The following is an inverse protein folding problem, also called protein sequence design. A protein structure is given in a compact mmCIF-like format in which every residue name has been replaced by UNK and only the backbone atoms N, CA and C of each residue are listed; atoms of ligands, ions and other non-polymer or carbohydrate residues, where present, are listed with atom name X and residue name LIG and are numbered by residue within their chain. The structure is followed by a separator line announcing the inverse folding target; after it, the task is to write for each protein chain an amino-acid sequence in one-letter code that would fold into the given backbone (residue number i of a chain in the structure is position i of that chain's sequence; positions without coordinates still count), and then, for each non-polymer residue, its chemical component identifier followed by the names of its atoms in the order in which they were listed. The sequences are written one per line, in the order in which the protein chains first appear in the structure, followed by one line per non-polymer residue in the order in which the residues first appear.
data_IF_096728574678
#
_entry.id   IF_096728574678
#
_cell.length_a   1.000
_cell.length_b   1.000
_cell.length_c   1.000
_cell.angle_alpha   90.00
_cell.angle_beta   90.00
_cell.angle_gamma   90.00
#
_symmetry.space_group_name_H-M   'P 1'
#
loop_
_entity.id
_entity.type
_entity.pdbx_description
1 polymer ?
#
# COMPACT_ATOMS: atom_id res chain seq x y z
N UNK A 1 19.88 14.70 -3.19
CA UNK A 1 18.68 14.76 -2.46
C UNK A 1 17.56 14.84 -2.78
N UNK A 2 17.08 15.58 -4.35
CA UNK A 2 16.08 15.49 -5.19
C UNK A 2 15.45 14.08 -5.20
N UNK A 3 16.68 13.15 -5.62
CA UNK A 3 15.88 11.73 -6.03
C UNK A 3 15.50 11.02 -4.79
N UNK A 4 16.36 11.12 -3.57
CA UNK A 4 15.28 10.66 -2.29
C UNK A 4 14.19 11.29 -1.93
N UNK A 5 14.13 12.49 -2.06
CA UNK A 5 13.21 13.73 -1.55
C UNK A 5 12.12 12.71 -2.60
N UNK A 6 11.85 12.39 -4.21
CA UNK A 6 10.76 11.84 -4.74
C UNK A 6 10.32 9.84 -4.11
N UNK A 7 11.68 9.48 -3.62
CA UNK A 7 11.62 7.86 -3.42
C UNK A 7 10.65 8.48 -1.93
N UNK A 8 10.90 9.11 -0.96
CA UNK A 8 10.18 9.56 0.27
C UNK A 8 8.88 10.02 0.05
N UNK A 9 8.65 10.56 -1.23
CA UNK A 9 7.11 10.86 -1.15
C UNK A 9 6.36 9.60 -2.08
N UNK A 10 7.08 9.31 -3.08
CA UNK A 10 6.20 7.76 -3.46
C UNK A 10 6.29 6.86 -2.51
N UNK A 11 6.83 6.55 -1.73
CA UNK A 11 6.93 5.93 -0.04
C UNK A 11 5.47 6.01 0.47
N UNK A 12 5.25 7.39 0.79
CA UNK A 12 3.92 7.72 1.48
C UNK A 12 2.78 7.91 0.35
N UNK A 13 3.02 7.44 -0.58
CA UNK A 13 1.79 6.62 -1.26
C UNK A 13 1.41 8.31 -2.45
N UNK A 14 2.57 9.13 -2.44
CA UNK A 14 2.29 10.45 -3.43
C UNK A 14 2.58 9.45 -4.71
N UNK A 15 1.90 9.45 -5.79
CA UNK A 15 1.56 8.79 -7.22
C UNK A 15 2.57 10.13 -8.32
N UNK A 16 2.24 11.54 -7.70
CA UNK A 16 2.83 12.09 -8.43
C UNK A 16 3.53 13.50 -7.36
N UNK A 17 4.62 13.96 -7.76
CA UNK A 17 4.99 15.86 -6.83
C UNK A 17 5.64 16.47 -8.07
N UNK A 18 5.66 18.03 -7.53
CA UNK A 18 6.33 18.73 -8.75
C UNK A 18 7.06 18.64 -8.03
N UNK A 19 7.93 19.25 -8.89
CA UNK A 19 9.68 19.23 -9.23
C UNK A 19 10.15 20.68 -7.65
N UNK A 20 9.23 21.40 -7.65
CA UNK A 20 9.59 22.74 -6.60
C UNK A 20 9.21 22.10 -5.20
N UNK A 21 8.55 21.50 -5.27
CA UNK A 21 7.70 21.15 -3.68
C UNK A 21 9.34 19.68 -3.45
N UNK A 22 9.52 19.07 -4.28
CA UNK A 22 10.74 17.90 -4.03
C UNK A 22 12.18 18.39 -3.65
N UNK A 23 12.42 19.84 -4.32
CA UNK A 23 13.50 20.31 -4.41
C UNK A 23 13.40 21.14 -2.50
N UNK A 24 12.09 21.64 -2.48
CA UNK A 24 11.84 22.18 -0.89
C UNK A 24 12.20 21.30 0.11
N UNK A 25 11.69 20.06 -0.27
CA UNK A 25 11.42 18.59 0.57
C UNK A 25 12.79 18.46 0.63
N UNK A 26 14.09 18.35 -0.19
CA UNK A 26 15.60 18.06 -0.47
C UNK A 26 16.46 18.64 -0.14
N UNK A 27 16.30 20.48 0.32
CA UNK A 27 16.17 20.99 1.14
C UNK A 27 16.59 21.24 2.12
N UNK A 28 15.39 21.07 2.66
CA UNK A 28 14.67 20.62 4.14
C UNK A 28 15.64 19.47 5.03
N UNK A 29 15.81 17.89 3.79
CA UNK A 29 16.42 16.87 4.33
C UNK A 29 17.57 17.63 4.15
N UNK A 30 18.41 18.04 3.56
CA UNK A 30 19.86 18.28 3.56
C UNK A 30 20.30 19.14 4.59
N UNK A 31 19.41 20.62 5.17
CA UNK A 31 19.31 21.08 6.05
C UNK A 31 19.28 20.03 7.73
N UNK A 32 17.97 19.30 7.53
CA UNK A 32 17.80 18.27 9.33
C UNK A 32 19.10 17.53 9.20
N UNK A 33 20.01 17.00 7.83
CA UNK A 33 20.89 16.09 8.34
C UNK A 33 22.25 16.68 8.52
N UNK A 34 22.28 18.27 7.86
CA UNK A 34 23.45 19.25 8.35
C UNK A 34 23.59 19.19 10.28
N UNK A 35 22.35 19.34 10.35
CA UNK A 35 21.82 19.90 11.91
C UNK A 35 22.37 18.45 12.40
N UNK A 36 21.98 17.61 12.07
CA UNK A 36 22.32 16.18 13.26
C UNK A 36 24.01 16.15 13.09
N UNK A 37 24.62 16.24 12.32
CA UNK A 37 26.17 16.27 12.11
C UNK A 37 26.48 17.50 12.96
N UNK A 38 26.33 18.24 12.69
CA UNK A 38 26.76 19.43 14.14
C UNK A 38 26.41 18.99 15.04
N UNK A 39 25.13 18.65 15.68
CA UNK A 39 25.13 17.92 17.08
C UNK A 39 26.06 17.00 17.45
N UNK A 40 25.84 15.65 16.70
CA UNK A 40 26.71 14.89 17.02
C UNK A 40 28.09 14.91 17.08
N UNK A 41 28.77 15.99 16.24
CA UNK A 41 30.06 16.46 16.64
C UNK A 41 30.21 17.43 17.52
N UNK A 42 29.27 18.30 18.16
CA UNK A 42 29.28 18.79 19.29
C UNK A 42 29.29 18.00 20.20
N UNK A 43 28.11 16.54 20.46
CA UNK A 43 28.65 15.83 21.75
C UNK A 43 29.59 15.09 22.09
N UNK A 44 30.50 14.55 21.10
CA UNK A 44 31.71 14.17 20.91
C UNK A 44 32.97 14.81 21.14
N UNK A 45 32.86 16.12 20.83
CA UNK A 45 33.75 17.40 21.03
C UNK A 45 33.68 17.06 22.64
N UNK A 46 32.69 16.86 23.00
CA UNK A 46 32.48 17.72 24.82
C UNK A 46 33.08 16.49 25.34
N UNK A 47 32.78 15.31 25.31
CA UNK A 47 32.97 13.85 25.82
C UNK A 47 34.54 13.61 25.41
N UNK A 48 35.22 13.89 24.54
CA UNK A 48 36.58 13.99 24.39
C UNK A 48 37.54 15.00 24.89
N UNK A 49 36.72 16.39 25.69
CA UNK A 49 37.21 17.35 26.08
C UNK A 49 37.03 17.28 27.78
N UNK A 50 36.13 16.05 28.15
CA UNK A 50 35.90 15.91 29.40
C UNK A 50 36.69 15.08 30.33
N UNK A 51 36.84 15.59 31.23
CA UNK A 51 37.75 15.03 32.50
C UNK A 51 36.68 13.74 33.24
N UNK A 52 35.60 13.77 32.95
CA UNK A 52 34.96 12.43 33.62
C UNK A 52 34.46 11.22 32.45
N UNK A 53 34.54 9.62 32.90
CA UNK A 53 34.42 8.32 32.26
C UNK A 53 33.20 8.27 32.15
N UNK A 54 31.98 9.15 32.64
CA UNK A 54 30.71 8.55 32.04
C UNK A 54 30.56 8.43 30.64
N UNK A 55 30.76 7.16 30.14
CA UNK A 55 30.46 6.95 28.96
C UNK A 55 29.22 6.54 28.52
N UNK A 56 28.51 7.95 28.41
CA UNK A 56 27.22 8.52 27.95
C UNK A 56 27.25 8.11 26.02
N UNK A 57 26.17 7.32 25.65
CA UNK A 57 25.74 6.98 24.59
C UNK A 57 25.41 8.28 23.29
N UNK A 58 26.70 8.59 23.14
CA UNK A 58 26.74 9.84 22.16
C UNK A 58 25.36 10.02 21.11
N UNK A 59 25.32 9.06 20.34
CA UNK A 59 24.45 8.82 19.09
C UNK A 59 22.89 9.07 19.70
N UNK A 60 22.49 8.29 21.39
CA UNK A 60 21.57 8.54 22.00
C UNK A 60 20.99 9.83 21.75
N UNK A 61 22.36 10.28 22.94
CA UNK A 61 22.27 11.78 23.62
C UNK A 61 21.76 12.79 22.18
N UNK A 62 22.56 12.66 20.73
CA UNK A 62 22.66 13.68 19.76
C UNK A 62 21.14 13.11 19.07
N UNK A 63 20.40 12.19 19.07
CA UNK A 63 19.31 12.06 18.74
C UNK A 63 17.83 12.61 19.19
N UNK A 64 18.36 12.55 21.18
CA UNK A 64 17.35 13.17 21.94
C UNK A 64 17.10 14.37 21.58
N UNK A 65 18.57 15.27 21.28
CA UNK A 65 18.76 16.78 21.12
C UNK A 65 18.70 16.91 19.98
N UNK A 66 18.00 16.40 18.77
CA UNK A 66 17.68 17.09 17.37
C UNK A 66 16.24 16.68 17.69
N UNK A 67 15.69 15.87 18.51
CA UNK A 67 13.72 15.60 18.67
C UNK A 67 13.46 14.85 18.83
N UNK A 68 14.35 13.63 18.30
CA UNK A 68 13.95 11.47 18.57
C UNK A 68 13.98 11.35 20.00
N UNK A 69 12.71 12.10 20.44
CA UNK A 69 12.67 11.86 22.41
C UNK A 69 12.91 10.28 22.74
N UNK A 70 12.38 9.38 21.91
CA UNK A 70 12.80 7.70 22.18
C UNK A 70 14.17 7.34 21.58
N UNK A 71 14.90 8.29 21.10
CA UNK A 71 16.34 7.73 20.51
C UNK A 71 16.30 6.63 19.87
N UNK A 72 17.06 5.95 19.88
CA UNK A 72 17.46 4.59 19.08
C UNK A 72 16.28 3.74 18.83
N UNK A 73 15.52 3.86 20.12
CA UNK A 73 14.27 2.51 20.12
C UNK A 73 13.16 3.63 19.21
N UNK A 74 13.20 4.62 19.34
CA UNK A 74 12.12 5.25 18.47
C UNK A 74 12.24 5.12 16.81
N UNK A 75 13.75 4.91 16.21
CA UNK A 75 14.45 4.40 15.02
C UNK A 75 13.59 3.64 14.46
N UNK A 76 14.49 2.31 15.68
CA UNK A 76 13.78 0.81 15.46
C UNK A 76 12.24 0.69 15.26
N UNK A 77 11.50 1.22 16.38
CA UNK A 77 9.99 1.53 16.10
C UNK A 77 9.53 1.69 14.92
N UNK A 78 10.20 2.91 14.44
CA UNK A 78 9.76 3.38 13.37
C UNK A 78 9.59 2.35 11.74
N UNK A 79 11.10 1.90 11.69
CA UNK A 79 11.50 0.82 11.01
C UNK A 79 10.21 -0.16 10.96
N UNK A 80 9.87 -1.32 12.11
CA UNK A 80 9.30 -2.27 12.13
C UNK A 80 7.94 -1.99 11.68
N UNK A 81 7.08 -0.69 12.03
CA UNK A 81 5.79 0.01 11.61
C UNK A 81 5.95 -0.15 10.20
N UNK A 82 6.93 0.63 9.72
CA UNK A 82 7.29 1.41 8.07
C UNK A 82 7.07 -0.05 7.08
N UNK A 83 8.08 -0.80 7.98
CA UNK A 83 8.37 -2.25 7.03
C UNK A 83 7.31 -3.24 7.06
N UNK A 84 6.66 -3.99 8.61
CA UNK A 84 5.73 -4.86 8.51
C UNK A 84 4.30 -4.39 8.74
N UNK A 85 4.35 -3.10 9.59
CA UNK A 85 2.96 -2.83 9.83
C UNK A 85 2.37 -2.62 7.99
N UNK A 86 2.99 -1.40 7.58
CA UNK A 86 2.31 -0.91 6.31
C UNK A 86 2.41 -2.22 5.49
N UNK A 87 2.97 -3.25 5.51
CA UNK A 87 2.85 -4.76 4.35
C UNK A 87 1.87 -5.31 5.17
N UNK A 88 1.21 -5.47 6.69
CA UNK A 88 -0.13 -6.29 6.59
C UNK A 88 -0.58 -5.20 6.63
N UNK A 89 -1.21 -3.91 6.58
CA UNK A 89 -2.27 -2.78 6.04
C UNK A 89 -2.39 -3.26 4.89
N UNK A 90 -1.82 -3.41 4.07
CA UNK A 90 -1.74 -3.23 2.13
C UNK A 90 -2.19 -4.75 2.05
N UNK A 91 -1.59 -5.94 2.89
CA UNK A 91 -2.33 -7.49 2.63
C UNK A 91 -3.53 -7.24 3.17
N UNK A 92 -3.93 -6.85 4.07
CA UNK A 92 -5.41 -6.77 4.71
C UNK A 92 -6.48 -5.92 3.78
N UNK A 93 -6.37 -4.92 3.26
CA UNK A 93 -6.55 -3.90 1.96
C UNK A 93 -7.07 -4.65 0.47
N UNK A 94 -6.09 -5.47 0.35
CA UNK A 94 -5.71 -6.31 -0.81
C UNK A 94 -7.11 -7.56 -0.73
N UNK A 95 -7.31 -7.97 0.88
CA UNK A 95 -8.23 -9.12 1.49
C UNK A 95 -9.31 -8.69 1.05
N UNK A 96 -9.55 -7.68 1.64
CA UNK A 96 -11.05 -7.05 1.76
C UNK A 96 -11.74 -6.69 0.24
N UNK A 97 -10.78 -6.28 -0.86
CA UNK A 97 -10.98 -5.75 -2.09
C UNK A 97 -11.19 -7.06 -2.80
N UNK A 98 -10.80 -7.67 -2.28
CA UNK A 98 -10.21 -9.58 -3.49
C UNK A 98 -12.52 -10.22 -3.23
N UNK A 99 -12.61 -9.45 -1.64
CA UNK A 99 -13.90 -9.68 -1.22
C UNK A 99 -14.99 -9.18 -2.24
N UNK A 100 -14.75 -7.93 -2.19
CA UNK A 100 -15.90 -7.08 -3.30
C UNK A 100 -15.52 -7.75 -4.13
N UNK A 101 -14.47 -8.07 -4.68
CA UNK A 101 -14.44 -8.14 -6.50
C UNK A 101 -15.42 -9.56 -6.58
N UNK A 102 -15.28 -10.76 -5.91
CA UNK A 102 -15.68 -12.09 -5.56
C UNK A 102 -16.87 -12.13 -6.08
N UNK A 103 -17.50 -10.78 -4.47
CA UNK A 103 -19.16 -10.80 -4.43
C UNK A 103 -19.69 -10.05 -5.91
N UNK A 104 -18.96 -8.99 -6.48
CA UNK A 104 -19.42 -8.81 -8.10
C UNK A 104 -19.46 -9.52 -8.80
N UNK A 105 -18.01 -10.88 -9.22
CA UNK A 105 -18.63 -11.57 -10.26
C UNK A 105 -19.53 -12.23 -10.17
N UNK A 106 -19.85 -12.72 -8.71
CA UNK A 106 -20.82 -13.74 -8.44
C UNK A 106 -22.32 -13.18 -9.07
N UNK A 107 -22.29 -12.15 -8.65
CA UNK A 107 -23.59 -11.12 -8.83
C UNK A 107 -23.80 -11.22 -10.16
N UNK A 108 -22.78 -10.83 -10.88
CA UNK A 108 -22.91 -11.02 -12.30
C UNK A 108 -23.32 -12.12 -13.36
N UNK A 109 -22.62 -13.22 -12.54
CA UNK A 109 -22.73 -14.96 -12.77
C UNK A 109 -24.63 -14.89 -12.80
N UNK A 110 -24.84 -14.73 -12.24
CA UNK A 110 -25.90 -15.27 -11.40
C UNK A 110 -26.90 -14.39 -12.19
N UNK A 111 -26.96 -13.30 -12.70
CA UNK A 111 -27.79 -12.49 -13.40
C UNK A 111 -27.77 -12.82 -14.73
N UNK A 112 -26.93 -13.10 -15.30
CA UNK A 112 -26.54 -14.42 -16.58
C UNK A 112 -27.52 -15.20 -16.89
N UNK A 113 -27.21 -15.94 -15.44
CA UNK A 113 -27.75 -17.20 -15.31
C UNK A 113 -29.59 -16.94 -15.35
N UNK A 114 -29.94 -16.42 -14.58
CA UNK A 114 -31.54 -15.98 -14.62
C UNK A 114 -32.02 -15.47 -15.66
N UNK A 115 -31.30 -14.81 -16.61
CA UNK A 115 -31.60 -14.27 -18.07
C UNK A 115 -32.06 -15.65 -19.18
N UNK A 116 -30.68 -16.84 -18.53
CA UNK A 116 -30.41 -17.69 -19.54
C UNK A 116 -31.91 -18.79 -19.25
N UNK A 117 -32.48 -18.57 -18.14
CA UNK A 117 -33.30 -19.64 -17.75
C UNK A 117 -34.92 -19.02 -18.49
N UNK A 118 -34.88 -17.53 -18.03
CA UNK A 118 -35.82 -17.09 -18.63
C UNK A 118 -36.12 -17.20 -20.47
N UNK A 119 -34.83 -17.21 -21.39
CA UNK A 119 -35.16 -17.07 -22.64
C UNK A 119 -35.16 -18.76 -23.00
N UNK A 120 -35.03 -19.70 -22.13
CA UNK A 120 -35.21 -21.11 -22.51
C UNK A 120 -36.30 -21.39 -21.91
N UNK A 121 -37.25 -21.02 -20.94
CA UNK A 121 -38.40 -20.96 -20.51
C UNK A 121 -39.57 -20.31 -21.34
N UNK A 122 -39.20 -19.81 -22.42
CA UNK A 122 -40.46 -19.12 -23.49
C UNK A 122 -40.38 -19.32 -24.69
N UNK A 123 -39.70 -20.64 -25.12
CA UNK A 123 -39.03 -21.49 -26.28
C UNK A 123 -39.93 -22.69 -26.42
N UNK A 124 -41.07 -23.43 -25.22
CA UNK A 124 -41.17 -24.67 -25.12
C UNK A 124 -42.88 -24.79 -25.50
N UNK A 125 -43.17 -23.85 -25.74
CA UNK A 125 -44.72 -23.88 -26.26
C UNK A 125 -45.50 -22.82 -27.41
N UNK A 126 -45.16 -24.28 -28.77
CA UNK A 126 -46.24 -23.82 -29.68
C UNK A 126 -46.14 -25.27 -30.29
N UNK A 127 -47.60 -25.79 -30.08
CA UNK A 127 -48.17 -27.04 -31.19
C UNK A 127 -47.58 -28.57 -30.80
N UNK A 128 -48.54 -29.07 -30.36
CA UNK A 128 -48.40 -30.53 -30.78
C UNK A 128 -50.17 -30.13 -31.62
N UNK A 129 -50.30 -30.62 -32.49
CA UNK A 129 -51.59 -30.94 -33.02
C UNK A 129 -51.67 -30.95 -34.67
N UNK A 130 -51.16 -31.69 -35.50
CA UNK A 130 -51.94 -33.04 -36.92
C UNK A 130 -51.07 -33.56 -37.65
N UNK A 131 -51.83 -34.71 -38.09
CA UNK A 131 -51.84 -35.74 -39.13
C UNK A 131 -50.34 -36.51 -39.52
N UNK A 132 -50.75 -37.36 -38.67
CA UNK A 132 -50.42 -38.36 -39.51
C UNK A 132 -51.23 -38.96 -40.76
N UNK A 133 -50.32 -38.77 -42.18
CA UNK A 133 -50.58 -39.62 -42.89
C UNK A 133 -49.63 -40.59 -43.21
N UNK A 134 -50.24 -41.80 -43.08
CA UNK A 134 -50.08 -42.85 -44.11
C UNK A 134 -49.69 -42.60 -45.77
N UNK A 135 -48.17 -43.45 -46.09
CA UNK A 135 -48.06 -43.45 -47.60
C UNK A 135 -47.72 -44.43 -47.65
N UNK A 136 -48.43 -45.75 -48.28
CA UNK A 136 -48.30 -46.99 -49.05
C UNK A 136 -48.04 -46.66 -50.57
N UNK A 137 -47.04 -47.32 -51.12
CA UNK A 137 -47.05 -47.07 -52.28
C UNK A 137 -46.08 -47.99 -53.01
N UNK A 138 -46.60 -49.44 -53.49
CA UNK A 138 -46.19 -50.14 -53.85
C UNK A 138 -46.50 -49.71 -55.60
N UNK A 139 -45.54 -49.71 -57.02
CA UNK A 139 -45.83 -49.59 -58.29
C UNK A 139 -44.10 -50.17 -58.87
#
# INVERSE_FOLDING_TARGET
MLKRAGIFTAHVGFEETNKDTLLTLADITTRYIKRIAVIMKKNFDLQNNSSFSEKIDLIDNSLQEIGLKGGLRELVKHYDNDVFGRRKAVTEKCKELQKIINQFVEGVKNSLHDKTVEETSTNEVITKDSFIVKENKTS
#
